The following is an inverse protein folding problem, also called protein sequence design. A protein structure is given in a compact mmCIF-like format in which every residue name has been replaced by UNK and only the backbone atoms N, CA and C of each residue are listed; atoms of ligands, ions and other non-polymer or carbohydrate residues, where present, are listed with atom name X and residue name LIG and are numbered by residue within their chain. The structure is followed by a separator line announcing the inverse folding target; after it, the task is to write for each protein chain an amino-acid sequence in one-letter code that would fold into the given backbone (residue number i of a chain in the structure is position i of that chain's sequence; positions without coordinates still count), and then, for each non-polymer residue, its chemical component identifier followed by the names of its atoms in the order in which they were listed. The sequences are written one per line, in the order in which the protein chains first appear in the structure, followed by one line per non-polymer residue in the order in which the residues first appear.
data_IF_348529800950
#
_entry.id   IF_348529800950
#
_cell.length_a   1.000
_cell.length_b   1.000
_cell.length_c   1.000
_cell.angle_alpha   90.00
_cell.angle_beta   90.00
_cell.angle_gamma   90.00
#
_symmetry.space_group_name_H-M   'P 1'
#
loop_
_entity.id
_entity.type
_entity.pdbx_description
1 polymer ?
#
# COMPACT_ATOMS: atom_id res chain seq x y z
N UNK A 1 12.24 -53.24 -18.27
CA UNK A 1 11.43 -52.21 -18.96
C UNK A 1 11.63 -51.22 -18.45
N UNK A 2 11.38 -51.02 -16.84
CA UNK A 2 11.14 -50.23 -15.95
C UNK A 2 12.09 -49.19 -16.26
N UNK A 3 13.74 -49.34 -16.47
CA UNK A 3 14.81 -48.50 -16.19
C UNK A 3 14.98 -47.25 -17.31
N UNK A 4 14.01 -48.25 -18.54
CA UNK A 4 14.30 -47.09 -20.17
C UNK A 4 13.35 -45.60 -19.23
N UNK A 5 12.06 -46.35 -18.88
CA UNK A 5 11.03 -45.20 -18.68
C UNK A 5 11.34 -44.28 -17.80
N UNK A 6 12.41 -44.92 -16.53
CA UNK A 6 12.87 -43.43 -15.24
C UNK A 6 13.72 -42.69 -16.24
N UNK A 7 14.62 -43.47 -17.22
CA UNK A 7 15.70 -42.98 -17.77
C UNK A 7 15.17 -41.65 -18.70
N UNK A 8 14.22 -42.02 -19.47
CA UNK A 8 13.35 -41.19 -20.79
C UNK A 8 12.52 -39.88 -19.45
N UNK A 9 12.12 -40.23 -18.30
CA UNK A 9 11.14 -39.18 -17.53
C UNK A 9 12.03 -38.43 -17.50
N UNK A 10 13.28 -38.58 -16.57
CA UNK A 10 14.06 -37.42 -15.86
C UNK A 10 15.00 -36.68 -17.26
N UNK A 11 14.96 -37.10 -17.87
CA UNK A 11 16.00 -36.76 -19.52
C UNK A 11 14.62 -35.47 -19.97
N UNK A 12 13.60 -35.96 -20.10
CA UNK A 12 12.43 -34.93 -20.33
C UNK A 12 11.99 -34.21 -19.13
N UNK A 13 12.14 -34.52 -17.50
CA UNK A 13 12.27 -32.90 -16.81
C UNK A 13 13.38 -31.90 -16.77
N UNK A 14 14.34 -32.44 -16.96
CA UNK A 14 15.76 -31.98 -17.24
C UNK A 14 15.94 -30.99 -18.28
N UNK A 15 15.21 -31.54 -19.79
CA UNK A 15 15.00 -30.63 -21.20
C UNK A 15 13.72 -29.51 -20.53
N UNK A 16 12.60 -29.65 -20.00
CA UNK A 16 11.40 -28.54 -19.48
C UNK A 16 12.42 -27.56 -18.63
N UNK A 17 13.43 -28.31 -17.45
CA UNK A 17 14.05 -27.24 -16.69
C UNK A 17 14.75 -26.27 -17.19
N UNK A 18 15.66 -26.85 -18.46
CA UNK A 18 16.13 -25.90 -19.47
C UNK A 18 15.64 -25.74 -20.44
N UNK A 19 14.44 -25.68 -20.71
CA UNK A 19 13.46 -24.92 -21.75
C UNK A 19 12.43 -23.82 -20.90
N UNK A 20 12.40 -23.35 -19.58
CA UNK A 20 11.96 -23.31 -18.39
C UNK A 20 12.68 -21.52 -18.41
N UNK A 21 14.12 -22.16 -18.14
CA UNK A 21 15.02 -20.70 -18.52
C UNK A 21 15.37 -19.71 -19.36
N UNK A 22 14.68 -19.82 -20.77
CA UNK A 22 14.93 -19.39 -22.09
C UNK A 22 13.67 -18.43 -22.52
N UNK A 23 12.14 -19.11 -21.92
CA UNK A 23 11.05 -19.06 -22.51
C UNK A 23 10.26 -17.92 -20.69
N UNK A 24 9.76 -17.02 -20.90
CA UNK A 24 8.73 -16.61 -20.20
C UNK A 24 7.48 -17.31 -19.81
N UNK A 25 7.59 -17.90 -19.07
CA UNK A 25 6.08 -18.82 -18.70
C UNK A 25 4.93 -18.66 -19.90
N UNK A 26 4.78 -19.17 -20.81
CA UNK A 26 3.44 -18.97 -21.19
C UNK A 26 2.43 -19.21 -20.95
N UNK A 27 2.00 -18.37 -19.94
CA UNK A 27 0.50 -18.15 -19.46
C UNK A 27 0.11 -17.63 -20.91
N UNK A 28 -1.40 -17.99 -21.23
CA UNK A 28 -2.13 -17.97 -22.64
C UNK A 28 -2.53 -16.45 -21.75
N UNK A 29 -1.85 -15.05 -21.75
CA UNK A 29 -2.45 -14.08 -21.30
C UNK A 29 -3.81 -13.76 -22.33
N UNK A 30 -5.24 -14.05 -22.33
CA UNK A 30 -5.85 -13.69 -22.70
C UNK A 30 -5.94 -12.68 -22.13
N UNK A 31 -5.89 -11.26 -22.50
CA UNK A 31 -5.89 -9.86 -22.29
C UNK A 31 -6.95 -9.66 -21.93
N UNK A 32 -7.32 -9.21 -20.54
CA UNK A 32 -8.15 -9.18 -19.48
C UNK A 32 -9.26 -7.31 -20.28
N UNK A 33 -10.37 -7.75 -20.97
CA UNK A 33 -11.03 -6.90 -21.56
C UNK A 33 -11.92 -6.26 -20.72
N UNK A 34 -11.57 -4.55 -20.08
CA UNK A 34 -12.97 -4.51 -19.17
C UNK A 34 -14.02 -4.13 -19.69
N UNK A 35 -15.40 -4.24 -19.09
CA UNK A 35 -16.17 -3.76 -19.48
C UNK A 35 -16.57 -2.45 -19.44
N UNK A 36 -17.36 -1.87 -20.63
CA UNK A 36 -17.33 -0.42 -20.72
C UNK A 36 -18.15 0.17 -18.95
N UNK A 37 -17.51 1.55 -19.07
CA UNK A 37 -17.71 2.23 -18.11
C UNK A 37 -19.51 2.56 -17.85
N UNK A 38 -20.14 2.44 -18.74
CA UNK A 38 -22.07 2.52 -18.60
C UNK A 38 -22.28 1.55 -17.37
N UNK A 39 -21.29 0.21 -17.07
CA UNK A 39 -21.74 -0.56 -15.84
C UNK A 39 -21.42 0.00 -14.31
N UNK A 40 -20.40 1.10 -14.40
CA UNK A 40 -20.20 1.93 -12.89
C UNK A 40 -21.71 2.36 -12.62
N UNK A 41 -22.84 2.83 -12.88
CA UNK A 41 -24.18 2.78 -12.39
C UNK A 41 -25.37 1.45 -11.95
N UNK A 42 -24.72 0.87 -12.53
CA UNK A 42 -25.40 -0.75 -11.70
C UNK A 42 -24.53 -1.38 -10.72
N UNK A 43 -23.09 -1.36 -11.44
CA UNK A 43 -22.23 -1.51 -10.24
C UNK A 43 -21.55 -0.61 -9.01
N UNK A 44 -22.06 0.57 -8.73
CA UNK A 44 -22.09 1.40 -7.84
C UNK A 44 -23.82 0.89 -6.66
N UNK A 45 -24.48 1.04 -7.59
CA UNK A 45 -25.64 0.53 -6.70
C UNK A 45 -25.79 -0.82 -6.01
N UNK A 46 -25.08 -1.59 -6.85
CA UNK A 46 -24.96 -2.80 -6.01
C UNK A 46 -23.85 -2.82 -5.51
N UNK A 47 -22.86 -2.78 -4.79
CA UNK A 47 -22.04 -2.31 -3.92
C UNK A 47 -22.40 -1.43 -2.73
N UNK A 48 -23.30 -0.21 -3.03
CA UNK A 48 -23.68 0.51 -2.06
C UNK A 48 -24.96 -0.24 -1.26
N UNK A 49 -25.85 -0.84 -2.29
CA UNK A 49 -26.47 -1.95 -1.03
C UNK A 49 -25.46 -3.33 -0.72
N UNK A 50 -24.48 -3.53 -0.82
CA UNK A 50 -24.03 -4.32 -0.36
C UNK A 50 -23.08 -3.54 1.10
N UNK A 51 -23.22 -2.37 1.26
CA UNK A 51 -22.33 -1.73 1.96
C UNK A 51 -21.07 -1.90 1.61
N UNK A 52 -20.65 -1.99 0.99
CA UNK A 52 -18.88 -1.94 0.41
C UNK A 52 -18.61 -0.78 -0.32
N UNK A 53 -19.25 0.11 -0.66
CA UNK A 53 -18.90 1.65 -0.57
C UNK A 53 -18.76 2.49 0.17
N UNK A 54 -17.05 1.90 0.88
CA UNK A 54 -17.03 2.47 2.30
C UNK A 54 -15.50 2.69 1.98
N UNK A 55 -14.60 3.83 2.16
CA UNK A 55 -13.17 3.87 1.86
C UNK A 55 -12.69 2.30 2.51
N UNK A 56 -12.74 2.05 4.18
CA UNK A 56 -12.00 1.42 4.57
C UNK A 56 -11.90 -0.03 3.65
N UNK A 57 -13.30 -0.49 3.22
CA UNK A 57 -12.83 -1.58 2.51
C UNK A 57 -12.81 -1.17 0.80
N UNK A 58 -12.65 -0.59 -0.05
CA UNK A 58 -12.28 -0.20 -1.35
C UNK A 58 -10.42 -0.36 -1.10
N UNK A 59 -10.00 0.79 0.08
CA UNK A 59 -8.66 1.10 0.26
C UNK A 59 -7.99 0.03 0.69
N UNK A 60 -8.66 -0.96 1.44
CA UNK A 60 -8.05 -2.58 2.02
C UNK A 60 -7.88 -3.29 0.64
N UNK A 61 -8.59 -3.06 -0.14
CA UNK A 61 -8.54 -3.79 -1.73
C UNK A 61 -7.34 -3.58 -2.36
N UNK A 62 -6.22 -4.54 -2.95
CA UNK A 62 -5.12 -3.67 -3.79
C UNK A 62 -5.56 -2.85 -4.89
N UNK A 63 -6.90 -3.69 -5.60
CA UNK A 63 -6.78 -2.50 -6.62
C UNK A 63 -7.75 -1.20 -6.33
N UNK A 64 -8.66 -1.43 -5.17
CA UNK A 64 -9.06 0.34 -4.77
C UNK A 64 -7.95 1.20 -3.85
N UNK A 65 -6.94 0.55 -3.55
CA UNK A 65 -5.67 1.42 -3.25
C UNK A 65 -4.66 1.54 -4.51
N UNK A 66 -4.40 0.69 -5.49
CA UNK A 66 -3.75 1.56 -6.26
C UNK A 66 -4.58 2.47 -7.39
N UNK A 67 -5.95 2.53 -7.81
CA UNK A 67 -6.85 3.53 -8.24
C UNK A 67 -6.73 4.75 -7.00
N UNK A 68 -7.35 4.62 -5.91
CA UNK A 68 -6.83 6.08 -4.95
C UNK A 68 -5.53 6.19 -4.95
N UNK A 69 -4.64 5.61 -5.17
CA UNK A 69 -3.23 6.31 -5.29
C UNK A 69 -2.98 6.78 -6.70
N UNK A 70 -3.66 6.22 -7.97
CA UNK A 70 -3.57 7.08 -9.05
C UNK A 70 -4.59 8.12 -9.19
N UNK A 71 -5.75 8.81 -8.50
CA UNK A 71 -6.28 9.31 -8.03
C UNK A 71 -5.57 11.08 -7.32
N UNK A 72 -5.22 10.18 -6.72
CA UNK A 72 -4.08 11.04 -5.67
C UNK A 72 -2.80 11.33 -6.14
N UNK A 73 -1.87 11.31 -7.45
CA UNK A 73 -1.32 11.73 -8.06
C UNK A 73 -1.42 12.09 -9.79
N UNK A 74 -2.33 11.69 -10.16
CA UNK A 74 -2.44 11.86 -11.49
C UNK A 74 -3.89 12.81 -11.74
N UNK A 75 -4.48 13.18 -10.61
CA UNK A 75 -5.79 13.53 -10.50
C UNK A 75 -6.02 14.74 -9.84
N UNK A 76 -5.71 14.61 -8.49
CA UNK A 76 -5.60 15.41 -7.60
C UNK A 76 -5.32 16.59 -7.81
N UNK A 77 -5.47 18.24 -7.96
CA UNK A 77 -4.91 19.06 -8.38
C UNK A 77 -3.58 20.04 -7.07
N UNK A 78 -3.87 19.41 -5.75
CA UNK A 78 -3.57 19.28 -4.35
C UNK A 78 -2.60 18.24 -4.03
N UNK A 79 -1.43 18.38 -3.59
CA UNK A 79 -0.55 17.31 -3.21
C UNK A 79 -0.99 16.52 -1.69
N UNK A 80 -1.78 15.44 -1.38
CA UNK A 80 -2.08 14.71 -0.60
C UNK A 80 -0.88 14.08 -0.23
N UNK A 81 -0.37 14.81 1.25
CA UNK A 81 1.20 14.69 1.99
C UNK A 81 0.45 13.53 2.77
N UNK A 82 -0.62 12.91 3.34
CA UNK A 82 -1.28 12.12 4.11
C UNK A 82 -1.10 10.42 3.50
N UNK A 83 -0.92 10.34 1.66
CA UNK A 83 -1.13 9.00 1.24
C UNK A 83 0.68 9.02 1.15
N UNK A 84 1.30 10.06 1.01
CA UNK A 84 2.46 9.48 1.27
C UNK A 84 3.26 9.33 2.57
N UNK A 85 2.69 9.70 3.64
CA UNK A 85 2.92 9.44 4.99
C UNK A 85 2.66 7.89 4.95
N UNK A 86 1.09 7.54 4.68
CA UNK A 86 0.73 6.08 4.48
C UNK A 86 1.96 5.47 4.14
N UNK A 87 2.19 6.28 2.89
CA UNK A 87 3.32 4.69 2.02
C UNK A 87 4.83 4.60 3.16
N UNK A 88 5.38 5.60 3.62
CA UNK A 88 6.27 6.04 4.11
C UNK A 88 6.20 5.11 5.31
N UNK A 89 5.06 5.25 5.95
CA UNK A 89 4.97 4.37 7.25
C UNK A 89 4.92 2.69 6.72
N UNK A 90 4.37 2.61 5.55
CA UNK A 90 4.23 1.37 5.13
C UNK A 90 5.61 0.32 4.71
N UNK A 91 6.63 1.14 3.85
CA UNK A 91 7.84 1.40 3.94
C UNK A 91 8.60 1.00 5.22
N UNK A 92 8.37 2.06 6.31
CA UNK A 92 8.74 1.43 7.86
C UNK A 92 8.89 0.55 8.45
N UNK A 93 7.30 -0.23 8.56
CA UNK A 93 6.81 -1.32 8.39
C UNK A 93 7.87 -2.76 7.54
N UNK A 94 7.97 -2.25 6.76
CA UNK A 94 9.10 -3.40 6.19
C UNK A 94 10.37 -3.19 6.14
N UNK A 95 10.92 -2.11 6.95
CA UNK A 95 12.58 -2.33 7.22
C UNK A 95 13.01 -3.01 8.33
N UNK A 96 13.65 -4.33 7.73
CA UNK A 96 14.63 -4.99 8.49
C UNK A 96 15.64 -4.62 9.70
N UNK A 97 16.43 -3.70 8.70
CA UNK A 97 18.01 -2.94 9.09
C UNK A 97 16.89 -2.08 10.35
N UNK A 98 17.52 -2.11 11.35
CA UNK A 98 17.19 -1.41 12.89
C UNK A 98 18.16 0.11 12.56
N UNK A 99 18.99 0.84 11.79
CA UNK A 99 19.62 1.70 11.84
C UNK A 99 18.87 2.80 10.66
N UNK A 100 18.26 1.64 8.93
CA UNK A 100 17.85 1.96 8.10
C UNK A 100 16.37 2.49 8.68
N UNK A 101 15.79 1.83 9.42
CA UNK A 101 14.47 2.18 10.43
C UNK A 101 14.43 3.45 11.24
N UNK A 102 16.07 3.80 11.95
CA UNK A 102 15.78 4.98 12.73
C UNK A 102 15.92 6.30 12.00
N UNK A 103 16.43 6.07 10.80
CA UNK A 103 16.96 7.00 9.66
C UNK A 103 15.56 7.81 9.11
N UNK A 104 14.52 6.49 8.51
CA UNK A 104 13.41 6.93 8.46
C UNK A 104 12.34 7.39 9.13
N UNK A 105 12.45 6.97 10.64
CA UNK A 105 11.62 7.38 11.58
C UNK A 105 11.84 8.61 11.86
N UNK A 106 12.92 9.03 11.73
CA UNK A 106 12.99 10.54 12.02
C UNK A 106 12.50 11.27 10.60
N UNK A 107 13.11 10.72 8.89
CA UNK A 107 12.54 11.52 8.05
C UNK A 107 10.81 12.10 8.42
N UNK A 108 10.28 10.54 8.45
CA UNK A 108 8.59 10.97 8.51
C UNK A 108 8.59 11.40 9.26
N UNK A 109 8.95 11.77 10.90
CA UNK A 109 8.61 12.51 12.13
C UNK A 109 9.04 14.17 12.07
N UNK A 110 9.75 14.59 10.78
CA UNK A 110 10.44 15.82 10.65
C UNK A 110 9.65 16.24 9.60
N UNK A 111 9.12 15.23 8.13
CA UNK A 111 8.87 16.05 7.54
C UNK A 111 7.01 16.00 7.35
N UNK A 112 6.43 14.85 8.15
CA UNK A 112 5.24 15.20 8.28
C UNK A 112 4.50 15.65 9.59
N UNK A 113 5.22 15.08 10.48
CA UNK A 113 4.76 15.14 12.01
C UNK A 113 5.15 16.77 11.99
N UNK A 114 6.31 17.07 12.21
CA UNK A 114 6.83 18.15 12.67
C UNK A 114 6.59 19.41 11.86
N UNK A 115 6.57 19.12 10.49
CA UNK A 115 5.97 20.16 9.63
C UNK A 115 4.55 20.77 9.77
N UNK A 116 3.72 19.51 9.85
CA UNK A 116 2.17 19.97 9.93
C UNK A 116 1.69 20.14 11.37
N UNK A 117 2.52 20.37 12.44
CA UNK A 117 2.43 20.91 14.00
C UNK A 117 2.97 22.33 13.70
N UNK A 118 3.67 22.61 12.85
CA UNK A 118 4.25 24.37 12.45
C UNK A 118 2.80 24.72 11.67
N UNK A 119 2.32 23.93 10.41
CA UNK A 119 1.61 24.60 9.75
C UNK A 119 -0.19 24.50 10.17
N UNK A 120 -0.20 24.28 11.76
CA UNK A 120 -1.30 24.12 12.42
C UNK A 120 -3.06 23.50 11.69
N UNK A 121 -2.11 23.22 10.58
CA UNK A 121 -2.70 22.87 9.26
C UNK A 121 -4.27 21.29 9.92
N UNK A 122 -3.51 20.42 10.81
CA UNK A 122 -4.22 19.16 11.05
C UNK A 122 -3.83 19.17 12.53
N UNK A 123 -4.88 18.80 13.54
CA UNK A 123 -5.07 18.72 14.67
C UNK A 123 -4.65 17.23 15.14
N UNK A 124 -3.08 16.77 15.25
CA UNK A 124 -2.37 15.57 15.40
C UNK A 124 -2.52 15.40 16.86
N UNK A 125 -2.86 14.38 17.57
CA UNK A 125 -3.35 14.14 19.46
C UNK A 125 -2.08 14.60 20.19
N UNK A 126 -1.73 15.31 20.61
CA UNK A 126 -0.80 16.23 21.68
C UNK A 126 0.32 14.48 22.32
N UNK A 127 -0.44 13.18 22.69
CA UNK A 127 -0.14 11.94 23.18
C UNK A 127 0.54 11.21 22.61
N UNK A 128 0.03 11.42 20.82
CA UNK A 128 0.40 10.54 19.99
C UNK A 128 1.85 10.85 19.39
N UNK A 129 1.67 12.37 19.46
CA UNK A 129 3.04 13.08 18.94
C UNK A 129 4.01 12.75 20.14
N UNK A 130 3.66 13.13 21.31
CA UNK A 130 4.91 13.07 22.11
C UNK A 130 5.63 11.60 22.36
N UNK A 131 4.13 10.57 22.07
CA UNK A 131 4.52 8.79 22.12
C UNK A 131 5.84 8.88 20.63
N UNK A 132 5.87 9.57 19.80
CA UNK A 132 6.70 8.77 18.82
C UNK A 132 7.87 9.82 18.89
N UNK A 133 7.81 10.70 19.39
CA UNK A 133 9.22 11.74 20.33
C UNK A 133 10.10 11.48 21.23
N UNK A 134 8.94 10.55 22.04
CA UNK A 134 9.59 9.68 23.29
C UNK A 134 10.48 8.71 22.46
N UNK A 135 10.02 7.83 21.47
CA UNK A 135 10.63 6.51 21.35
C UNK A 135 11.73 7.13 20.63
N UNK A 136 11.84 7.93 19.65
CA UNK A 136 12.62 8.58 18.67
C UNK A 136 13.59 9.13 19.46
N UNK A 137 13.79 10.28 20.86
CA UNK A 137 14.81 10.54 21.37
C UNK A 137 15.55 9.15 22.26
N UNK A 138 14.82 7.84 22.46
CA UNK A 138 15.30 6.58 22.81
C UNK A 138 15.81 6.03 22.32
N UNK A 139 16.28 6.43 20.79
CA UNK A 139 16.52 5.60 19.76
C UNK A 139 16.09 4.27 19.63
N UNK A 140 14.77 4.29 20.51
CA UNK A 140 13.83 3.13 20.18
C UNK A 140 12.82 2.97 19.01
N UNK A 141 13.41 2.35 18.06
CA UNK A 141 12.04 1.96 16.94
C UNK A 141 11.25 0.95 16.11
N UNK A 142 10.42 0.62 17.32
CA UNK A 142 9.35 -0.74 16.80
C UNK A 142 8.83 -0.34 15.69
N UNK A 143 8.50 -1.74 15.29
CA UNK A 143 7.76 -1.39 13.58
C UNK A 143 6.02 -1.18 13.51
N UNK A 144 5.98 -1.04 15.00
CA UNK A 144 4.68 -0.33 14.74
C UNK A 144 4.40 0.74 15.78
N UNK A 145 5.72 1.74 15.30
CA UNK A 145 6.37 2.83 16.16
C UNK A 145 5.11 3.98 15.63
N UNK A 146 4.48 3.93 14.67
CA UNK A 146 3.37 4.21 13.80
C UNK A 146 2.05 3.64 13.41
N UNK A 147 1.80 2.64 14.33
CA UNK A 147 0.06 1.74 14.44
C UNK A 147 -0.79 2.74 14.21
N UNK A 148 -0.50 4.18 14.82
CA UNK A 148 -2.06 4.77 15.52
C UNK A 148 -2.05 5.75 13.87
N UNK A 149 -1.17 5.82 13.23
CA UNK A 149 -1.36 6.61 12.05
C UNK A 149 -2.48 6.56 10.79
N UNK A 150 -2.66 4.92 10.64
CA UNK A 150 -4.20 4.35 9.44
C UNK A 150 -5.16 5.29 10.30
N UNK A 151 -5.51 5.25 11.42
CA UNK A 151 -7.30 5.97 11.63
C UNK A 151 -6.35 7.38 11.25
N UNK A 152 -5.43 8.29 11.69
CA UNK A 152 -5.16 9.79 10.82
C UNK A 152 -5.46 9.82 9.95
N UNK A 153 -4.66 8.92 9.23
CA UNK A 153 -5.46 8.36 7.37
C UNK A 153 -6.93 8.63 7.10
N UNK A 154 -7.32 7.79 8.03
CA UNK A 154 -8.63 7.56 7.71
C UNK A 154 -9.58 9.28 8.04
N UNK A 155 -9.32 9.62 9.09
CA UNK A 155 -9.95 10.91 9.39
C UNK A 155 -9.67 12.18 8.80
N UNK A 156 -7.97 12.26 8.31
CA UNK A 156 -8.59 13.19 7.36
C UNK A 156 -8.28 13.19 5.56
N UNK A 157 -8.35 11.82 5.27
CA UNK A 157 -8.67 11.50 3.81
C UNK A 157 -10.39 11.57 3.49
N UNK A 158 -11.18 11.23 4.87
CA UNK A 158 -12.10 11.58 4.95
C UNK A 158 -12.70 12.96 5.38
N UNK A 159 -12.00 14.09 5.61
CA UNK A 159 -12.18 14.85 5.57
C UNK A 159 -12.05 16.44 5.05
N UNK A 160 -10.80 16.00 4.07
CA UNK A 160 -10.42 16.14 2.78
C UNK A 160 -11.66 16.21 1.51
N UNK A 161 -11.77 14.53 1.23
CA UNK A 161 -12.71 14.02 0.21
C UNK A 161 -13.99 14.90 0.30
N UNK A 162 -14.34 15.25 1.80
CA UNK A 162 -15.75 15.30 1.85
C UNK A 162 -16.02 17.20 2.00
N UNK A 163 -14.83 17.67 1.93
CA UNK A 163 -15.16 19.25 1.68
C UNK A 163 -15.16 19.89 0.20
N UNK A 164 -15.30 19.02 -0.62
CA UNK A 164 -15.24 19.50 -2.28
C UNK A 164 -16.50 18.64 -2.47
#
# INVERSE_FOLDING_TARGET
MADLEAVLADVSYLMAMEKSKSTPAARASKKIILPDPSVRSVMHKYLEKKKEVNFDKIFNQMFGYLLFKDYCENVAEEPIPQLRFYEEIKAYEKLECPEERRKLAKEIYDNFIMKELLAHSHEYSSEAVSHVHKYLMKNEVPVNLFEVGPFLIFLIASHDINKR
#
